data_IF_360171319584
#
_entry.id   IF_360171319584
#
_cell.length_a   1.000
_cell.length_b   1.000
_cell.length_c   1.000
_cell.angle_alpha   90.00
_cell.angle_beta   90.00
_cell.angle_gamma   90.00
#
_symmetry.space_group_name_H-M   'P 1'
#
loop_
_entity.id
_entity.type
_entity.pdbx_description
1 polymer ?
#
# COMPACT_ATOMS: atom_id res chain seq x y z
N UNK A 1 -79.65 48.79 -37.58
CA UNK A 1 -78.51 48.59 -36.24
C UNK A 1 -77.15 48.81 -36.77
N UNK A 2 -76.69 50.10 -36.87
CA UNK A 2 -75.32 50.69 -37.10
C UNK A 2 -74.76 49.97 -36.09
N UNK A 3 -73.67 49.22 -36.44
CA UNK A 3 -72.25 48.52 -35.26
C UNK A 3 -71.52 49.70 -35.12
N UNK A 4 -71.59 50.48 -33.38
CA UNK A 4 -70.59 50.82 -33.20
C UNK A 4 -69.07 50.75 -33.83
N UNK A 5 -68.27 51.70 -33.94
CA UNK A 5 -66.94 51.72 -34.35
C UNK A 5 -66.31 51.85 -33.29
N UNK A 6 -65.88 50.83 -32.60
CA UNK A 6 -65.03 50.89 -31.27
C UNK A 6 -63.62 52.23 -31.76
N UNK A 7 -63.64 52.90 -31.03
CA UNK A 7 -63.03 54.22 -30.58
C UNK A 7 -61.34 53.86 -30.66
N UNK A 8 -60.73 53.85 -31.72
CA UNK A 8 -59.09 53.59 -31.71
C UNK A 8 -58.03 54.00 -30.92
N UNK A 9 -58.67 54.90 -29.55
CA UNK A 9 -57.78 54.83 -28.30
C UNK A 9 -58.07 53.14 -27.65
N UNK A 10 -59.21 52.62 -27.71
CA UNK A 10 -59.43 51.89 -26.97
C UNK A 10 -58.55 50.38 -27.57
N UNK A 11 -58.30 50.36 -28.90
CA UNK A 11 -57.61 49.50 -29.46
C UNK A 11 -55.73 49.55 -29.12
N UNK A 12 -55.54 51.07 -28.78
CA UNK A 12 -54.59 51.38 -28.56
C UNK A 12 -53.64 51.66 -27.41
N UNK A 13 -54.72 51.29 -26.43
CA UNK A 13 -54.79 51.71 -25.02
C UNK A 13 -54.65 49.53 -24.97
N UNK A 14 -55.05 48.61 -25.82
CA UNK A 14 -54.81 47.04 -25.38
C UNK A 14 -53.48 46.77 -25.68
N UNK A 15 -52.90 47.41 -26.44
CA UNK A 15 -51.59 46.81 -27.25
C UNK A 15 -50.87 47.54 -26.52
N UNK A 16 -50.79 48.73 -25.79
CA UNK A 16 -49.54 48.96 -24.34
C UNK A 16 -49.45 47.96 -23.40
N UNK A 17 -50.46 47.18 -22.88
CA UNK A 17 -50.49 46.00 -21.78
C UNK A 17 -49.33 45.41 -22.27
N UNK A 18 -49.60 44.48 -23.37
CA UNK A 18 -48.73 43.27 -23.70
C UNK A 18 -46.73 44.17 -24.54
N UNK A 19 -46.83 45.00 -24.11
CA UNK A 19 -44.86 45.37 -24.18
C UNK A 19 -44.25 45.05 -22.87
N UNK A 20 -44.78 44.43 -21.73
CA UNK A 20 -43.74 44.68 -20.90
C UNK A 20 -42.96 43.07 -20.75
N UNK A 21 -42.78 42.48 -21.76
CA UNK A 21 -42.37 41.01 -21.89
C UNK A 21 -41.38 41.52 -22.91
N UNK A 22 -40.41 42.77 -23.25
CA UNK A 22 -39.87 43.04 -23.73
C UNK A 22 -38.34 41.63 -24.02
N UNK A 23 -38.43 41.44 -25.49
CA UNK A 23 -37.27 40.10 -25.61
C UNK A 23 -35.89 40.74 -24.78
N UNK A 24 -35.51 39.70 -24.13
CA UNK A 24 -34.46 39.85 -23.45
C UNK A 24 -33.45 40.23 -23.99
N UNK A 25 -32.42 41.18 -23.72
CA UNK A 25 -31.51 42.40 -24.24
C UNK A 25 -30.50 41.18 -24.86
N UNK A 26 -29.95 41.04 -25.99
CA UNK A 26 -28.75 40.34 -26.58
C UNK A 26 -27.82 39.74 -25.89
N UNK A 27 -27.38 40.83 -24.51
CA UNK A 27 -26.33 40.26 -23.74
C UNK A 27 -26.54 39.01 -22.94
N UNK A 28 -28.02 39.01 -22.87
CA UNK A 28 -28.51 38.25 -21.28
C UNK A 28 -28.74 36.57 -21.90
N UNK A 29 -28.63 36.62 -23.24
CA UNK A 29 -28.61 35.14 -24.01
C UNK A 29 -27.18 34.76 -23.55
N UNK A 30 -26.44 35.70 -23.48
CA UNK A 30 -25.28 34.68 -23.97
C UNK A 30 -24.63 34.82 -21.94
N UNK A 31 -25.34 35.51 -21.20
CA UNK A 31 -24.31 35.58 -19.94
C UNK A 31 -24.04 34.65 -19.45
N UNK A 32 -24.47 32.96 -19.61
CA UNK A 32 -23.94 32.11 -18.36
C UNK A 32 -22.56 31.09 -19.71
N UNK A 33 -21.92 32.34 -20.45
CA UNK A 33 -20.91 31.18 -20.74
C UNK A 33 -19.95 31.17 -19.28
N UNK A 34 -19.90 29.92 -18.97
CA UNK A 34 -19.10 29.65 -17.84
C UNK A 34 -17.64 29.68 -18.67
N UNK A 35 -16.81 30.54 -17.59
CA UNK A 35 -15.79 31.03 -17.53
C UNK A 35 -14.84 29.68 -17.55
N UNK A 36 -14.25 28.84 -18.53
CA UNK A 36 -13.38 27.87 -18.39
C UNK A 36 -11.97 28.04 -17.30
N UNK A 37 -12.34 27.44 -16.41
CA UNK A 37 -10.83 27.54 -15.52
C UNK A 37 -9.64 27.12 -16.70
N UNK A 38 -9.05 27.91 -17.11
CA UNK A 38 -7.76 28.25 -17.52
C UNK A 38 -7.12 27.53 -16.39
N UNK A 39 -6.68 26.30 -16.08
CA UNK A 39 -5.29 25.67 -15.12
C UNK A 39 -4.26 26.06 -16.21
N UNK A 40 -3.07 26.88 -15.40
CA UNK A 40 -2.29 27.32 -16.02
C UNK A 40 -1.21 26.24 -15.10
N UNK A 41 -0.67 24.83 -15.99
CA UNK A 41 0.46 23.68 -15.09
C UNK A 41 1.40 24.14 -14.83
N UNK A 42 1.92 25.37 -14.52
CA UNK A 42 3.81 25.71 -15.05
C UNK A 42 4.33 25.02 -13.97
N UNK A 43 3.93 24.36 -12.67
CA UNK A 43 4.93 23.73 -11.96
C UNK A 43 4.40 22.60 -11.31
N UNK A 44 3.30 22.35 -11.97
CA UNK A 44 2.31 20.69 -10.90
C UNK A 44 3.42 19.39 -10.79
N UNK A 45 4.09 19.19 -11.75
CA UNK A 45 5.04 18.20 -11.78
C UNK A 45 6.19 18.51 -10.71
N UNK A 46 6.83 19.88 -10.78
CA UNK A 46 7.47 20.02 -9.66
C UNK A 46 6.88 20.04 -8.38
N UNK A 47 5.18 20.26 -7.76
CA UNK A 47 4.71 20.36 -6.80
C UNK A 47 4.69 19.14 -6.40
N UNK A 48 4.11 17.75 -7.27
CA UNK A 48 4.02 16.66 -6.64
C UNK A 48 5.40 15.75 -6.86
N UNK A 49 6.40 16.41 -6.84
CA UNK A 49 7.83 15.70 -6.90
C UNK A 49 8.60 16.15 -5.51
N UNK A 50 8.28 17.48 -5.16
CA UNK A 50 8.35 18.14 -3.71
C UNK A 50 7.68 17.00 -2.61
N UNK A 51 6.20 17.25 -3.19
CA UNK A 51 5.54 15.76 -2.17
C UNK A 51 5.89 14.80 -1.98
N UNK A 52 6.46 14.35 -3.06
CA UNK A 52 6.92 12.68 -2.98
C UNK A 52 8.22 13.09 -2.39
N UNK A 53 9.34 13.75 -2.31
CA UNK A 53 10.15 13.69 -1.32
C UNK A 53 10.36 13.70 -0.20
N UNK A 54 9.30 14.76 0.06
CA UNK A 54 9.00 15.02 1.45
C UNK A 54 8.18 13.66 2.09
N UNK A 55 7.09 13.22 0.84
CA UNK A 55 6.56 12.49 2.17
C UNK A 55 7.07 10.36 1.69
N UNK A 56 8.43 10.71 0.76
CA UNK A 56 9.01 9.00 1.01
C UNK A 56 10.12 9.06 2.35
N UNK A 57 10.41 9.93 3.27
CA UNK A 57 11.02 9.86 4.26
C UNK A 57 9.68 9.75 5.49
N UNK A 58 8.91 10.18 5.33
CA UNK A 58 7.60 10.44 6.55
C UNK A 58 6.76 8.64 6.29
N UNK A 59 7.01 8.39 5.21
CA UNK A 59 6.29 6.98 4.85
C UNK A 59 7.31 6.18 5.14
N UNK A 60 8.53 6.05 5.09
CA UNK A 60 9.68 5.10 5.76
C UNK A 60 9.62 5.22 7.29
N UNK A 61 8.93 6.79 8.05
CA UNK A 61 9.27 6.27 9.26
C UNK A 61 7.91 5.81 10.05
N UNK A 62 6.78 5.78 9.42
CA UNK A 62 6.18 4.88 9.36
C UNK A 62 5.77 3.53 9.47
N UNK A 63 6.27 3.36 8.29
CA UNK A 63 6.44 1.84 7.72
C UNK A 63 7.66 0.87 8.94
N UNK A 64 8.63 2.10 9.40
CA UNK A 64 9.42 1.22 10.57
C UNK A 64 9.00 1.28 11.39
N UNK A 65 7.92 2.12 11.91
CA UNK A 65 7.27 2.24 13.34
C UNK A 65 6.44 0.47 13.01
N UNK A 66 5.90 0.57 12.29
CA UNK A 66 4.59 -0.99 11.92
C UNK A 66 6.22 -1.85 11.79
N UNK A 67 6.63 -2.10 11.45
CA UNK A 67 7.68 -2.97 10.87
C UNK A 67 8.79 -3.02 12.68
N UNK A 68 8.83 -2.54 13.19
CA UNK A 68 9.35 -2.79 14.43
C UNK A 68 8.12 -3.38 15.71
N UNK A 69 6.99 -2.40 15.28
CA UNK A 69 5.68 -3.27 16.41
C UNK A 69 5.93 -5.05 15.81
N UNK A 70 5.37 -5.32 14.49
CA UNK A 70 5.35 -6.44 14.67
C UNK A 70 6.83 -7.54 15.02
N UNK A 71 7.88 -6.89 14.71
CA UNK A 71 8.75 -7.68 15.48
C UNK A 71 8.64 -7.09 17.20
N UNK A 72 8.71 -6.46 17.80
CA UNK A 72 8.52 -6.16 19.57
C UNK A 72 7.87 -7.06 20.28
N UNK A 73 6.37 -7.74 19.45
CA UNK A 73 5.80 -8.43 19.94
C UNK A 73 6.55 -10.22 19.88
N UNK A 74 7.44 -9.90 19.42
CA UNK A 74 8.03 -11.12 19.23
C UNK A 74 9.51 -11.54 20.28
N UNK A 75 9.88 -10.05 20.81
CA UNK A 75 11.56 -10.08 21.51
C UNK A 75 10.83 -8.87 23.13
N UNK A 76 10.36 -10.00 23.48
CA UNK A 76 10.63 -9.20 25.58
C UNK A 76 11.13 -7.68 25.59
N UNK A 77 10.28 -6.72 25.86
CA UNK A 77 9.99 -5.94 26.76
C UNK A 77 10.89 -4.94 27.26
N UNK A 78 11.27 -3.91 26.43
CA UNK A 78 11.21 -2.57 26.84
C UNK A 78 13.25 -2.71 27.10
N UNK A 79 13.60 -2.14 26.11
CA UNK A 79 15.04 -1.48 26.04
C UNK A 79 15.01 -0.31 25.08
N UNK A 80 15.67 0.72 26.17
CA UNK A 80 15.85 2.24 26.13
C UNK A 80 16.85 2.24 25.35
N UNK A 81 16.45 3.29 24.17
CA UNK A 81 17.60 3.53 23.30
C UNK A 81 18.70 4.40 23.54
N UNK A 82 19.40 4.20 24.78
CA UNK A 82 20.51 4.52 25.50
C UNK A 82 21.18 3.20 25.59
N UNK A 83 21.44 2.43 24.96
CA UNK A 83 22.78 1.10 25.41
C UNK A 83 24.42 1.99 25.70
N UNK A 84 24.78 2.60 26.73
CA UNK A 84 25.81 2.73 27.47
C UNK A 84 26.61 1.70 27.27
N UNK A 85 27.71 1.60 26.21
CA UNK A 85 28.88 0.87 26.03
C UNK A 85 29.50 0.71 27.77
N UNK A 86 29.07 -0.40 28.16
CA UNK A 86 29.73 -0.84 29.52
C UNK A 86 30.37 -1.85 28.72
N UNK A 87 31.75 -1.87 28.75
CA UNK A 87 32.72 -2.75 28.01
C UNK A 87 32.85 -3.39 29.75
N UNK A 88 31.38 -4.58 30.05
CA UNK A 88 31.78 -5.92 31.19
C UNK A 88 32.73 -6.77 30.06
N UNK A 89 34.13 -6.99 30.68
CA UNK A 89 35.05 -7.79 30.12
C UNK A 89 34.41 -9.63 31.01
N UNK A 90 33.23 -9.94 30.73
CA UNK A 90 32.76 -10.91 30.89
C UNK A 90 31.79 -11.69 30.15
N UNK A 91 32.72 -12.27 28.96
CA UNK A 91 32.24 -13.97 28.34
C UNK A 91 30.81 -13.81 28.26
N UNK A 92 29.99 -13.07 27.24
CA UNK A 92 29.26 -13.75 26.36
C UNK A 92 29.10 -14.04 25.17
N UNK A 93 29.88 -14.99 24.70
CA UNK A 93 30.05 -15.49 22.99
C UNK A 93 28.39 -15.19 22.96
N UNK A 94 27.71 -14.44 22.15
CA UNK A 94 26.69 -14.21 21.00
C UNK A 94 27.39 -15.12 20.38
N UNK A 95 27.14 -16.27 20.01
CA UNK A 95 27.37 -17.24 18.83
C UNK A 95 26.24 -16.54 17.62
N UNK A 96 26.95 -15.59 17.20
CA UNK A 96 25.76 -15.53 15.69
C UNK A 96 26.06 -16.31 14.69
N UNK A 97 25.23 -17.45 15.19
CA UNK A 97 24.68 -18.90 14.74
C UNK A 97 24.66 -18.35 13.23
N UNK A 98 25.59 -18.48 11.99
CA UNK A 98 25.72 -18.67 10.87
C UNK A 98 24.82 -19.64 10.00
N UNK A 99 23.63 -18.92 10.06
CA UNK A 99 22.19 -20.01 9.13
C UNK A 99 23.11 -20.32 7.76
N UNK A 100 23.68 -21.47 7.67
CA UNK A 100 23.78 -22.57 6.26
C UNK A 100 22.65 -22.44 6.04
N UNK A 101 22.65 -22.28 4.18
CA UNK A 101 21.63 -23.09 3.71
C UNK A 101 22.02 -24.16 2.79
N UNK A 102 21.22 -25.03 3.18
CA UNK A 102 21.45 -26.35 2.27
C UNK A 102 20.56 -26.76 1.36
N UNK A 103 20.34 -26.99 0.07
CA UNK A 103 19.70 -27.46 -0.75
C UNK A 103 19.62 -28.78 -0.67
N UNK A 104 18.04 -29.28 -0.89
CA UNK A 104 17.90 -30.90 -0.91
C UNK A 104 16.83 -30.98 -1.83
N UNK A 105 17.18 -31.98 -3.13
CA UNK A 105 16.08 -32.31 -3.95
C UNK A 105 15.28 -33.39 -3.21
N UNK A 106 13.93 -33.26 -3.20
CA UNK A 106 12.81 -34.18 -2.99
C UNK A 106 13.29 -35.39 -3.88
N UNK A 107 13.27 -36.62 -2.65
CA UNK A 107 13.08 -37.64 -3.31
C UNK A 107 11.60 -38.35 -3.61
N UNK A 108 11.55 -39.60 -4.05
CA UNK A 108 10.25 -40.15 -4.26
C UNK A 108 9.99 -40.81 -3.08
N UNK A 109 8.75 -40.74 -2.80
CA UNK A 109 7.81 -40.58 -1.32
C UNK A 109 8.48 -40.11 -0.27
N UNK A 110 9.23 -38.97 -0.02
CA UNK A 110 9.46 -38.02 0.92
C UNK A 110 7.90 -37.31 1.28
N UNK A 111 7.68 -36.49 2.34
CA UNK A 111 6.99 -35.37 2.86
C UNK A 111 8.02 -34.53 3.61
N UNK A 112 6.96 -33.19 2.73
CA UNK A 112 7.99 -31.78 4.04
C UNK A 112 7.98 -32.42 5.43
N UNK A 113 7.37 -32.88 6.31
CA UNK A 113 7.47 -33.37 7.25
C UNK A 113 8.45 -34.80 7.59
N UNK A 114 8.72 -35.41 6.72
CA UNK A 114 10.17 -36.70 6.62
C UNK A 114 11.42 -35.05 6.25
N UNK A 115 11.46 -34.61 5.54
CA UNK A 115 12.62 -33.71 5.38
C UNK A 115 12.60 -32.66 6.78
N UNK A 116 11.96 -32.21 7.32
CA UNK A 116 11.85 -31.31 8.24
C UNK A 116 12.67 -32.07 9.46
N UNK A 117 12.06 -33.27 9.95
CA UNK A 117 12.99 -33.95 10.40
C UNK A 117 13.96 -34.49 10.36
N UNK A 118 14.82 -34.60 9.19
CA UNK A 118 16.09 -34.58 8.76
C UNK A 118 17.05 -33.26 9.19
N UNK A 119 16.72 -32.36 8.49
CA UNK A 119 17.05 -31.15 9.21
C UNK A 119 17.45 -30.33 10.34
N UNK A 120 16.08 -30.55 11.07
CA UNK A 120 15.57 -29.72 11.94
C UNK A 120 15.29 -30.49 13.40
N UNK A 121 15.45 -30.78 14.30
CA UNK A 121 15.20 -31.06 16.05
C UNK A 121 14.13 -31.01 16.15
N UNK A 122 13.40 -29.41 16.14
CA UNK A 122 12.07 -29.42 16.17
C UNK A 122 11.27 -28.86 15.29
N UNK A 123 9.79 -29.43 16.14
CA UNK A 123 8.63 -28.99 15.22
C UNK A 123 8.42 -27.87 14.10
N UNK A 124 9.02 -26.85 14.16
CA UNK A 124 9.11 -25.66 13.63
C UNK A 124 10.09 -25.84 12.52
N UNK A 125 10.59 -26.79 11.91
CA UNK A 125 11.02 -27.06 10.79
C UNK A 125 10.50 -27.04 9.49
N UNK A 126 9.33 -27.30 9.76
CA UNK A 126 8.31 -27.31 8.42
C UNK A 126 7.68 -25.78 8.08
N UNK A 127 7.40 -25.52 9.11
CA UNK A 127 6.98 -24.05 8.83
C UNK A 127 8.29 -23.10 8.46
N UNK A 128 9.32 -23.47 8.23
CA UNK A 128 10.74 -22.47 8.43
C UNK A 128 10.92 -23.32 6.72
N UNK A 129 10.80 -24.48 6.21
CA UNK A 129 10.69 -24.77 5.02
C UNK A 129 9.85 -24.20 4.00
N UNK A 130 8.31 -24.29 4.58
CA UNK A 130 7.70 -23.55 3.75
C UNK A 130 7.98 -22.22 3.80
N UNK A 131 8.19 -21.29 4.38
CA UNK A 131 8.48 -19.75 4.15
C UNK A 131 9.69 -19.49 3.75
N UNK A 132 10.61 -20.19 3.43
CA UNK A 132 12.17 -20.40 3.05
C UNK A 132 11.70 -20.77 1.54
N UNK A 133 10.98 -21.53 1.28
CA UNK A 133 10.52 -22.11 -0.48
C UNK A 133 8.90 -21.31 -0.95
N UNK A 134 8.78 -20.67 -0.09
CA UNK A 134 7.09 -19.93 -0.32
C UNK A 134 6.18 -20.91 -0.77
N UNK A 135 6.12 -21.83 -0.07
CA UNK A 135 5.00 -23.39 0.08
C UNK A 135 3.79 -22.59 0.38
N UNK A 136 2.74 -23.04 0.00
CA UNK A 136 0.93 -22.85 0.39
C UNK A 136 1.05 -24.00 0.95
N UNK A 137 0.83 -25.05 0.68
CA UNK A 137 -0.05 -26.29 1.49
C UNK A 137 2.27 -27.11 1.87
N UNK A 138 1.75 -28.16 2.25
CA UNK A 138 2.50 -29.12 2.98
C UNK A 138 3.21 -30.40 1.73
N UNK A 139 2.37 -29.92 0.66
CA UNK A 139 2.71 -30.59 -0.89
C UNK A 139 3.73 -30.59 -1.24
N UNK A 140 4.96 -31.57 -1.11
CA UNK A 140 6.56 -31.29 -1.89
C UNK A 140 6.30 -32.52 -3.64
N UNK A 141 7.25 -32.27 -4.35
CA UNK A 141 7.06 -33.07 -5.37
C UNK A 141 8.51 -33.81 -5.70
N UNK A 142 8.25 -35.08 -6.08
CA UNK A 142 9.69 -35.82 -6.41
C UNK A 142 10.37 -35.60 -7.12
N UNK A 143 11.71 -34.81 -7.29
CA UNK A 143 12.37 -33.72 -7.95
C UNK A 143 12.41 -32.19 -7.56
N UNK A 144 11.64 -32.12 -6.87
CA UNK A 144 11.98 -30.65 -6.25
C UNK A 144 12.99 -30.22 -5.82
N UNK A 145 13.94 -29.20 -5.54
CA UNK A 145 14.61 -28.48 -4.84
C UNK A 145 13.99 -27.52 -3.92
N UNK A 146 14.60 -27.93 -3.00
CA UNK A 146 14.08 -27.19 -1.35
C UNK A 146 15.33 -26.06 -0.74
N UNK A 147 15.37 -25.13 -0.39
CA UNK A 147 16.23 -24.38 0.54
C UNK A 147 15.75 -24.63 1.72
N UNK A 148 17.05 -25.08 2.52
CA UNK A 148 16.49 -25.43 3.94
C UNK A 148 17.65 -24.78 4.62
N UNK A 149 17.36 -23.73 5.63
CA UNK A 149 18.48 -22.78 6.27
C UNK A 149 18.20 -23.63 7.89
N UNK A 150 19.53 -23.91 7.81
CA UNK A 150 20.12 -24.91 9.04
C UNK A 150 20.63 -24.09 9.95
N UNK A 151 20.47 -23.95 11.23
CA UNK A 151 20.72 -23.27 12.26
C UNK A 151 21.67 -24.22 12.79
N UNK A 152 22.86 -24.04 12.87
CA UNK A 152 24.26 -24.93 12.92
C UNK A 152 24.50 -25.22 14.81
N UNK A 153 23.25 -26.35 15.07
CA UNK A 153 23.11 -26.82 16.05
C UNK A 153 23.14 -28.65 15.62
N UNK A 154 24.48 -28.85 15.38
CA UNK A 154 24.85 -30.45 15.68
C UNK A 154 24.19 -31.17 14.18
N UNK A 155 24.97 -30.60 13.29
CA UNK A 155 24.96 -31.99 12.23
C UNK A 155 25.12 -33.47 12.46
N UNK A 156 24.58 -33.95 12.79
CA UNK A 156 25.03 -35.81 13.18
C UNK A 156 24.96 -36.03 11.88
N UNK A 157 25.92 -35.79 11.04
CA UNK A 157 26.27 -36.95 9.76
C UNK A 157 26.05 -38.46 9.98
N UNK A 158 24.89 -38.97 9.71
CA UNK A 158 25.19 -40.20 9.82
C UNK A 158 25.62 -41.15 8.59
N UNK A 159 26.78 -41.78 8.53
CA UNK A 159 27.40 -42.91 7.77
C UNK A 159 27.09 -42.73 5.85
#
# INVERSE_FOLDING_TARGET
MRKRIPDFEEELEVERVEENESLPPRSELHRNKEKKQKFKMNHIFVRVLTCLFILLPISILWYTDKYIQVKSDSSNAGKSAFEVIFFDSAKSETQKQSEKVVTHTVKKGETLESIAKQYFSDESGIEVIKKYNNLEEDKVSAGQELKIPIKDKSVKQES
#
